data_IF_636202006938
#
_entry.id   IF_636202006938
#
_cell.length_a   1.000
_cell.length_b   1.000
_cell.length_c   1.000
_cell.angle_alpha   90.00
_cell.angle_beta   90.00
_cell.angle_gamma   90.00
#
_symmetry.space_group_name_H-M   'P 1'
#
loop_
_entity.id
_entity.type
_entity.pdbx_description
1 polymer ?
#
# COMPACT_ATOMS: atom_id res chain seq x y z
N UNK A 1 -22.51 -1.55 -8.72
CA UNK A 1 -22.45 -1.88 -7.17
C UNK A 1 -21.32 -0.11 -6.54
N UNK A 2 -21.84 1.01 -6.02
CA UNK A 2 -21.13 1.96 -5.43
C UNK A 2 -20.53 1.61 -4.02
N UNK A 3 -18.95 2.14 -3.69
CA UNK A 3 -18.16 1.62 -2.76
C UNK A 3 -17.40 3.22 -2.32
N UNK A 4 -17.95 3.78 -1.09
CA UNK A 4 -17.40 4.89 -0.13
C UNK A 4 -16.31 4.17 0.69
N UNK A 5 -15.20 4.69 0.47
CA UNK A 5 -13.74 4.25 1.10
C UNK A 5 -13.86 5.54 1.97
N UNK A 6 -13.96 5.42 3.16
CA UNK A 6 -13.13 6.47 4.03
C UNK A 6 -11.96 6.24 4.80
N UNK A 7 -10.78 7.35 4.56
CA UNK A 7 -9.40 7.24 4.77
C UNK A 7 -8.45 6.41 3.78
N UNK A 8 -7.52 7.33 3.13
CA UNK A 8 -6.78 6.66 2.09
C UNK A 8 -5.34 6.40 2.89
N UNK A 9 -4.97 5.31 3.88
CA UNK A 9 -4.64 4.78 4.81
C UNK A 9 -3.88 3.52 3.60
N UNK A 10 -2.98 2.61 4.00
CA UNK A 10 -2.39 1.20 3.19
C UNK A 10 -3.30 0.47 3.23
N UNK A 11 -4.83 0.16 3.79
CA UNK A 11 -5.67 -0.65 3.48
C UNK A 11 -7.00 -0.11 2.82
N UNK A 12 -7.14 1.84 3.29
CA UNK A 12 -8.00 2.07 2.40
C UNK A 12 -7.64 2.37 0.97
N UNK A 13 -6.81 2.83 0.65
CA UNK A 13 -6.02 2.58 -0.66
C UNK A 13 -6.53 1.20 -1.70
N UNK A 14 -5.80 0.37 -0.85
CA UNK A 14 -5.86 -1.15 -1.22
C UNK A 14 -7.49 -1.79 -1.31
N UNK A 15 -8.46 -1.41 -0.63
CA UNK A 15 -9.55 -1.73 -0.76
C UNK A 15 -10.03 -1.18 -2.08
N UNK A 16 -9.72 0.58 -2.25
CA UNK A 16 -10.35 1.16 -3.08
C UNK A 16 -9.93 0.29 -4.69
N UNK A 17 -8.71 0.06 -4.47
CA UNK A 17 -7.93 -0.08 -6.29
C UNK A 17 -9.04 -1.46 -5.91
N UNK A 18 -9.10 -2.57 -5.28
CA UNK A 18 -9.79 -3.95 -5.42
C UNK A 18 -11.03 -3.87 -5.54
N UNK A 19 -11.88 -2.56 -4.88
CA UNK A 19 -13.20 -2.58 -5.62
C UNK A 19 -12.96 -2.02 -6.80
N UNK A 20 -12.52 -1.36 -7.37
CA UNK A 20 -12.57 -0.67 -8.68
C UNK A 20 -12.36 -1.76 -9.79
N UNK A 21 -11.33 -2.52 -9.77
CA UNK A 21 -10.67 -3.88 -10.32
C UNK A 21 -11.91 -4.77 -9.99
N UNK A 22 -12.81 -4.87 -8.90
CA UNK A 22 -14.21 -5.42 -9.17
C UNK A 22 -14.86 -4.98 -9.72
N UNK A 23 -15.22 -3.94 -10.84
CA UNK A 23 -16.01 -3.26 -11.28
C UNK A 23 -16.95 -2.22 -10.55
N UNK A 24 -16.61 -1.84 -9.51
CA UNK A 24 -17.27 -1.24 -8.81
C UNK A 24 -17.10 0.55 -9.06
N UNK A 25 -18.27 1.31 -8.86
CA UNK A 25 -18.00 2.86 -8.62
C UNK A 25 -17.59 3.10 -6.87
N UNK A 26 -16.44 3.68 -7.21
CA UNK A 26 -15.22 3.92 -6.10
C UNK A 26 -15.15 5.10 -5.91
N UNK A 27 -15.73 5.99 -4.65
CA UNK A 27 -14.92 7.26 -3.90
C UNK A 27 -14.53 7.10 -2.75
N UNK A 28 -13.16 7.74 -2.64
CA UNK A 28 -12.03 7.41 -1.92
C UNK A 28 -12.18 8.70 -0.89
N UNK A 29 -12.13 9.11 0.32
CA UNK A 29 -12.53 10.03 0.94
C UNK A 29 -11.13 10.29 2.05
N UNK A 30 -10.20 10.91 1.17
CA UNK A 30 -8.80 11.25 2.82
C UNK A 30 -8.76 12.53 3.00
N UNK A 31 -8.63 12.88 4.52
CA UNK A 31 -8.70 14.49 4.96
C UNK A 31 -7.55 15.10 4.54
N UNK A 32 -6.06 14.51 4.36
CA UNK A 32 -5.26 14.98 3.58
C UNK A 32 -4.99 14.73 2.26
N UNK A 33 -3.64 15.35 1.55
CA UNK A 33 -3.06 15.72 0.56
C UNK A 33 -2.82 14.39 -0.12
N UNK A 34 -2.40 13.20 0.98
CA UNK A 34 -1.64 12.30 0.08
C UNK A 34 -2.23 11.24 1.13
N UNK A 35 -1.98 9.93 0.17
CA UNK A 35 -2.48 8.73 0.65
C UNK A 35 -1.63 8.40 1.55
N UNK A 36 -1.67 6.82 2.00
CA UNK A 36 -0.97 5.67 2.69
C UNK A 36 -0.56 6.45 4.01
N UNK A 37 -1.00 7.59 4.88
CA UNK A 37 -0.85 7.70 6.08
C UNK A 37 0.47 7.65 6.67
N UNK A 38 0.80 7.10 7.62
CA UNK A 38 2.34 6.54 8.24
C UNK A 38 3.41 5.75 7.32
N UNK A 39 3.18 5.59 6.21
CA UNK A 39 3.74 5.23 4.65
C UNK A 39 4.87 6.27 4.80
N UNK A 40 4.31 7.82 4.56
CA UNK A 40 4.83 8.35 3.91
C UNK A 40 5.80 9.13 5.30
N UNK A 41 5.66 9.06 6.76
CA UNK A 41 6.72 9.18 7.82
C UNK A 41 7.65 8.54 7.11
N UNK A 42 7.95 7.15 7.94
CA UNK A 42 9.16 6.07 7.55
C UNK A 42 9.50 5.99 6.17
N UNK A 43 8.89 5.83 5.40
CA UNK A 43 9.14 5.66 3.52
C UNK A 43 9.78 4.46 2.96
N UNK A 44 9.59 3.23 4.21
CA UNK A 44 10.02 2.26 3.76
C UNK A 44 8.78 0.88 3.77
N UNK A 45 8.74 1.12 2.64
CA UNK A 45 7.89 0.20 1.86
C UNK A 45 7.92 -1.42 2.49
N UNK A 46 9.05 -1.73 2.68
CA UNK A 46 9.48 -3.17 2.68
C UNK A 46 9.63 -3.80 3.85
N UNK A 47 9.73 -3.13 5.18
CA UNK A 47 10.40 -3.59 6.41
C UNK A 47 10.01 -4.66 7.05
N UNK A 48 10.65 -5.37 7.94
CA UNK A 48 10.31 -6.89 8.54
C UNK A 48 9.30 -7.20 8.62
N UNK A 49 8.07 -6.97 8.91
CA UNK A 49 7.00 -7.47 9.06
C UNK A 49 5.79 -6.52 8.17
N UNK A 50 6.46 -5.89 7.11
CA UNK A 50 5.22 -5.04 5.97
C UNK A 50 5.95 -6.15 4.92
N UNK A 51 7.28 -6.36 4.85
CA UNK A 51 7.73 -7.32 3.42
C UNK A 51 6.91 -8.60 3.45
N UNK A 52 6.85 -9.55 5.01
CA UNK A 52 5.66 -10.46 4.82
C UNK A 52 4.42 -10.40 4.48
N UNK A 53 3.70 -9.17 5.13
CA UNK A 53 2.13 -8.51 4.51
C UNK A 53 2.12 -8.18 3.01
N UNK A 54 3.60 -7.96 2.32
CA UNK A 54 3.60 -7.25 1.22
C UNK A 54 3.65 -8.80 -0.16
N UNK A 55 4.58 -9.65 0.65
CA UNK A 55 4.67 -10.80 0.14
C UNK A 55 2.97 -11.58 -0.38
N UNK A 56 2.62 -12.17 0.58
CA UNK A 56 1.35 -11.99 0.74
C UNK A 56 0.21 -11.89 0.29
N UNK A 57 0.67 -9.86 0.05
CA UNK A 57 -0.83 -9.83 -0.80
C UNK A 57 -0.78 -9.65 -2.21
N UNK A 58 0.79 -9.97 -2.32
CA UNK A 58 1.15 -10.03 -3.95
C UNK A 58 0.57 -11.37 -4.47
N UNK A 59 0.53 -12.69 -3.59
CA UNK A 59 0.62 -14.05 -3.98
C UNK A 59 -0.94 -14.21 -4.01
N UNK A 60 -1.98 -13.05 -3.26
CA UNK A 60 -3.02 -12.98 -3.35
C UNK A 60 -3.89 -12.29 -4.38
N UNK A 61 -3.15 -11.80 -5.39
CA UNK A 61 -3.63 -11.17 -6.11
C UNK A 61 -4.08 -9.71 -6.17
N UNK A 62 -3.74 -9.25 -4.93
CA UNK A 62 -3.85 -8.00 -4.31
C UNK A 62 -2.37 -6.91 -4.82
N UNK A 63 -1.91 -7.26 -4.74
CA UNK A 63 -0.26 -6.65 -5.14
C UNK A 63 -0.20 -5.42 -5.96
N UNK A 64 -1.32 -4.65 -5.97
CA UNK A 64 -1.15 -3.43 -7.00
C UNK A 64 -0.63 -2.09 -6.03
N UNK A 65 -1.12 -2.20 -4.91
CA UNK A 65 -0.72 -1.17 -3.92
C UNK A 65 0.77 -0.85 -3.84
N UNK A 66 1.38 -2.27 -3.47
CA UNK A 66 2.96 -2.90 -3.31
C UNK A 66 3.43 -2.45 -4.18
N UNK A 67 3.09 -2.93 -5.61
CA UNK A 67 3.91 -2.89 -6.96
C UNK A 67 4.21 -1.35 -7.11
N UNK A 68 3.22 -0.78 -7.16
CA UNK A 68 2.70 1.50 -6.99
C UNK A 68 4.06 1.53 -6.06
N UNK A 69 4.10 1.16 -4.81
CA UNK A 69 4.87 1.95 -3.96
C UNK A 69 6.55 1.20 -4.19
N UNK A 70 6.57 0.07 -4.64
CA UNK A 70 7.94 -0.60 -4.71
C UNK A 70 8.82 0.36 -6.36
N UNK A 71 7.65 0.81 -7.07
CA UNK A 71 8.32 1.94 -8.47
C UNK A 71 8.51 2.96 -7.90
N UNK A 72 8.40 3.47 -7.23
CA UNK A 72 8.19 4.48 -6.48
C UNK A 72 9.07 4.69 -5.34
N UNK A 73 9.68 3.76 -4.95
CA UNK A 73 11.23 3.50 -4.19
C UNK A 73 11.88 4.06 -4.50
N UNK A 74 12.60 4.46 -3.97
CA UNK A 74 14.59 4.99 -3.98
C UNK A 74 15.54 3.92 -3.75
N UNK A 75 15.40 2.86 -2.65
CA UNK A 75 16.30 2.41 -2.20
C UNK A 75 15.01 0.77 -2.32
N UNK A 76 16.10 -0.20 -2.83
CA UNK A 76 15.32 -1.54 -2.31
C UNK A 76 16.37 -2.70 -2.19
N UNK A 77 15.91 -3.49 -1.31
CA UNK A 77 16.55 -4.55 -0.43
C UNK A 77 17.68 -3.97 -0.05
N UNK A 78 17.94 -2.98 0.57
CA UNK A 78 19.07 -2.53 1.47
C UNK A 78 19.30 -2.91 2.85
N UNK A 79 20.27 -2.67 3.69
CA UNK A 79 20.45 -3.54 4.84
C UNK A 79 21.10 -2.61 5.88
N UNK A 80 20.28 -2.47 6.55
CA UNK A 80 20.71 -1.07 7.85
C UNK A 80 20.45 -1.80 9.42
N UNK A 81 20.17 -1.08 10.10
CA UNK A 81 20.22 -1.10 11.67
C UNK A 81 18.90 -1.66 12.37
N UNK A 82 18.58 -3.19 12.10
CA UNK A 82 17.17 -3.88 12.04
C UNK A 82 16.34 -3.74 11.22
N UNK A 83 16.94 -3.71 9.94
CA UNK A 83 16.21 -4.06 8.75
C UNK A 83 16.60 -4.88 7.32
N UNK A 84 17.01 -5.97 7.47
CA UNK A 84 17.61 -6.56 6.33
C UNK A 84 16.77 -7.21 4.81
N UNK A 85 15.93 -5.98 4.61
CA UNK A 85 15.54 -6.21 3.34
C UNK A 85 14.62 -4.93 2.72
N UNK A 86 14.98 -3.83 3.35
CA UNK A 86 14.11 -2.75 3.23
C UNK A 86 14.07 -2.17 2.00
#
# INVERSE_FOLDING_TARGET
MKVIVIGGGWAGASAAITAKKAGAQVILYEKTDMLIGLGNVGGIMRNNGRYTAAEELINLGAGDLIKITDKNTRHKNIDFPGHNHA
#
